data_IF_469060073058
#
_entry.id   IF_469060073058
#
_cell.length_a   1.000
_cell.length_b   1.000
_cell.length_c   1.000
_cell.angle_alpha   90.00
_cell.angle_beta   90.00
_cell.angle_gamma   90.00
#
_symmetry.space_group_name_H-M   'P 1'
#
loop_
_entity.id
_entity.type
_entity.pdbx_description
1 polymer ?
#
# COMPACT_ATOMS: atom_id res chain seq x y z
N UNK A 1 9.66 18.60 9.47
CA UNK A 1 8.23 17.66 9.19
C UNK A 1 6.96 18.54 8.89
N UNK A 2 6.38 19.08 7.64
CA UNK A 2 4.71 19.49 8.17
C UNK A 2 3.68 18.87 9.30
N UNK A 3 3.00 19.26 9.83
CA UNK A 3 1.26 18.40 10.05
C UNK A 3 0.76 17.92 8.88
N UNK A 4 0.99 18.34 7.70
CA UNK A 4 0.38 17.82 6.24
C UNK A 4 0.85 16.72 6.17
N UNK A 5 2.28 16.04 6.30
CA UNK A 5 3.13 14.73 5.80
C UNK A 5 2.68 13.75 6.56
N UNK A 6 2.62 13.75 7.91
CA UNK A 6 1.67 13.02 8.80
C UNK A 6 0.45 12.76 8.25
N UNK A 7 -0.42 13.10 8.07
CA UNK A 7 -1.50 13.30 7.39
C UNK A 7 -1.41 12.05 6.51
N UNK A 8 -0.83 11.98 5.81
CA UNK A 8 -0.37 10.87 4.49
C UNK A 8 -0.49 9.61 4.91
N UNK A 9 0.78 9.56 6.02
CA UNK A 9 0.67 8.00 7.01
C UNK A 9 -0.26 7.44 7.60
N UNK A 10 -0.99 8.37 8.51
CA UNK A 10 -2.45 8.22 9.21
C UNK A 10 -3.35 7.63 7.97
N UNK A 11 -3.53 8.38 6.70
CA UNK A 11 -4.39 7.98 5.95
C UNK A 11 -3.89 6.58 4.95
N UNK A 12 -2.44 6.20 4.67
CA UNK A 12 -1.86 4.85 4.61
C UNK A 12 -2.78 3.97 5.58
N UNK A 13 -2.63 4.23 6.70
CA UNK A 13 -2.69 3.39 7.52
C UNK A 13 -4.35 2.95 8.02
N UNK A 14 -5.33 3.90 7.38
CA UNK A 14 -6.83 3.86 7.52
C UNK A 14 -7.26 3.33 5.94
N UNK A 15 -6.71 3.36 5.02
CA UNK A 15 -6.30 2.51 3.99
C UNK A 15 -6.66 1.25 3.95
N UNK A 16 -5.64 0.62 4.85
CA UNK A 16 -5.21 -1.02 5.67
C UNK A 16 -6.56 -1.17 6.45
N UNK A 17 -7.11 -0.21 7.10
CA UNK A 17 -7.88 -0.69 8.20
C UNK A 17 -9.59 -0.97 7.17
N UNK A 18 -9.85 -0.31 6.54
CA UNK A 18 -11.04 -0.20 5.23
C UNK A 18 -10.32 -1.47 4.43
N UNK A 19 -9.57 -2.14 4.24
CA UNK A 19 -8.92 -2.92 3.41
C UNK A 19 -9.37 -4.38 4.12
N UNK A 20 -8.76 -4.34 5.20
CA UNK A 20 -9.20 -5.34 6.22
C UNK A 20 -10.63 -5.65 6.72
N UNK A 21 -11.32 -4.57 6.70
CA UNK A 21 -13.05 -4.50 6.97
C UNK A 21 -13.40 -5.12 5.75
N UNK A 22 -13.45 -4.53 4.47
CA UNK A 22 -13.63 -4.90 3.19
C UNK A 22 -13.49 -6.38 2.85
N UNK A 23 -12.14 -7.05 3.07
CA UNK A 23 -11.68 -8.43 3.25
C UNK A 23 -12.85 -9.61 4.23
N UNK A 24 -13.05 -8.80 5.35
CA UNK A 24 -13.85 -9.58 6.35
C UNK A 24 -15.37 -9.89 5.67
N UNK A 25 -15.83 -8.83 5.99
CA UNK A 25 -17.17 -8.97 4.89
C UNK A 25 -17.40 -9.36 3.92
N UNK A 26 -16.38 -9.53 2.53
CA UNK A 26 -16.38 -10.32 1.95
C UNK A 26 -16.60 -12.14 1.93
N UNK A 27 -16.08 -12.70 3.46
CA UNK A 27 -15.89 -13.88 3.95
C UNK A 27 -16.40 -14.42 4.69
N UNK A 28 -18.43 -14.25 4.49
CA UNK A 28 -19.20 -14.41 5.50
C UNK A 28 -19.13 -14.33 6.40
N UNK A 29 -18.95 -13.08 6.94
CA UNK A 29 -18.69 -12.33 8.19
C UNK A 29 -20.46 -12.19 8.75
N UNK A 30 -20.51 -12.20 10.27
CA UNK A 30 -21.95 -12.17 10.94
C UNK A 30 -22.31 -10.97 10.54
N UNK A 31 -21.54 -9.90 10.08
CA UNK A 31 -21.39 -8.31 10.50
C UNK A 31 -22.14 -8.09 8.47
N UNK A 32 -21.97 -9.07 8.01
CA UNK A 32 -22.41 -9.26 6.62
C UNK A 32 -24.19 -9.08 6.63
N UNK A 33 -24.40 -9.93 8.04
CA UNK A 33 -26.12 -9.83 8.22
C UNK A 33 -26.32 -8.86 9.12
N UNK A 34 -25.63 -8.09 10.24
CA UNK A 34 -25.86 -6.95 10.56
C UNK A 34 -26.38 -6.09 9.40
N UNK A 35 -25.18 -5.78 8.10
CA UNK A 35 -25.27 -4.65 7.50
C UNK A 35 -26.28 -4.73 6.53
N UNK A 36 -27.07 -5.81 6.18
CA UNK A 36 -28.31 -6.34 5.25
C UNK A 36 -27.19 -6.02 3.58
N UNK A 37 -25.98 -7.23 3.76
CA UNK A 37 -25.33 -7.60 2.59
C UNK A 37 -25.66 -8.70 2.20
N UNK A 38 -25.79 -8.66 1.18
CA UNK A 38 -26.17 -10.22 0.03
C UNK A 38 -24.96 -11.04 0.84
N UNK A 39 -25.50 -12.63 0.69
CA UNK A 39 -24.20 -13.37 1.32
C UNK A 39 -23.41 -13.55 -0.04
N UNK A 40 -23.72 -13.53 -1.36
CA UNK A 40 -23.66 -14.05 -2.82
C UNK A 40 -22.51 -12.55 -2.67
N UNK A 41 -22.27 -11.24 -2.32
CA UNK A 41 -21.23 -10.23 -2.50
C UNK A 41 -20.11 -10.24 -2.06
N UNK A 42 -19.60 -9.53 -2.53
CA UNK A 42 -17.70 -10.28 -2.00
C UNK A 42 -17.49 -8.39 -2.69
N UNK A 43 -16.06 -7.54 -1.60
CA UNK A 43 -15.54 -6.58 -1.92
C UNK A 43 -14.03 -6.68 -2.32
N UNK A 44 -13.67 -7.62 -2.51
CA UNK A 44 -12.14 -8.33 -2.91
C UNK A 44 -11.50 -6.89 -3.65
N UNK A 45 -12.26 -6.87 -5.15
CA UNK A 45 -11.47 -5.48 -5.89
C UNK A 45 -11.34 -4.42 -5.25
N UNK A 46 -12.45 -4.17 -4.14
CA UNK A 46 -12.01 -2.74 -3.18
C UNK A 46 -11.02 -2.99 -2.28
N UNK A 47 -10.53 -4.05 -2.10
CA UNK A 47 -9.47 -4.72 -1.35
C UNK A 47 -8.32 -4.18 -1.60
N UNK A 48 -8.15 -4.75 -2.79
CA UNK A 48 -7.15 -4.71 -4.10
C UNK A 48 -6.63 -2.87 -4.03
N UNK A 49 -7.92 -2.24 -4.18
CA UNK A 49 -7.25 -0.58 -4.38
C UNK A 49 -7.38 0.21 -3.15
N UNK A 50 -7.86 -0.26 -2.05
CA UNK A 50 -7.69 -0.03 -1.01
C UNK A 50 -5.96 -0.07 -0.07
N UNK A 51 -5.76 -1.41 -0.44
CA UNK A 51 -4.34 -1.79 0.09
C UNK A 51 -3.51 -1.30 -1.07
N UNK A 52 -3.46 -1.03 -2.62
CA UNK A 52 -2.92 -0.24 -3.33
C UNK A 52 -2.66 1.38 -2.97
N UNK A 53 -3.95 1.90 -2.48
CA UNK A 53 -3.98 3.28 -1.91
C UNK A 53 -3.06 3.70 -0.28
N UNK A 54 -3.07 2.50 0.46
CA UNK A 54 -1.98 2.57 1.51
C UNK A 54 -0.60 2.22 1.29
N UNK A 55 -0.43 1.84 0.05
CA UNK A 55 1.42 1.62 -0.25
C UNK A 55 1.14 2.99 -0.96
N UNK A 56 0.37 3.59 -1.95
CA UNK A 56 1.08 4.39 -2.31
C UNK A 56 1.13 5.92 -1.70
N UNK A 57 0.03 6.03 -0.91
CA UNK A 57 0.44 7.48 0.11
C UNK A 57 1.32 7.09 0.88
N UNK A 58 1.86 5.86 1.83
CA UNK A 58 3.45 5.60 2.05
C UNK A 58 4.63 5.78 1.21
N UNK A 59 4.76 5.52 0.28
CA UNK A 59 6.22 5.93 -1.08
C UNK A 59 5.73 7.49 -0.84
N UNK A 60 4.48 8.08 -1.03
CA UNK A 60 4.47 9.07 -1.15
C UNK A 60 4.79 9.77 0.33
N UNK A 61 4.53 9.65 1.04
CA UNK A 61 5.09 9.93 2.68
C UNK A 61 6.60 10.35 3.13
N UNK A 62 7.14 8.87 2.21
CA UNK A 62 8.95 8.51 2.35
C UNK A 62 9.61 9.61 1.32
N UNK A 63 9.16 10.14 0.09
CA UNK A 63 9.45 10.76 -0.35
C UNK A 63 9.39 12.39 -0.06
N UNK A 64 8.04 12.55 0.42
CA UNK A 64 7.85 14.44 0.89
C UNK A 64 9.06 14.22 2.19
N UNK A 65 9.13 13.12 2.97
CA UNK A 65 10.65 13.72 3.97
C UNK A 65 11.93 12.96 3.33
N UNK A 66 12.32 13.15 2.35
CA UNK A 66 13.56 12.83 1.53
C UNK A 66 13.34 14.64 0.94
N UNK A 67 12.36 15.48 1.52
CA UNK A 67 12.48 16.87 0.57
C UNK A 67 12.11 16.88 -0.73
N UNK A 68 11.85 15.48 -1.11
CA UNK A 68 11.42 15.88 -2.53
C UNK A 68 9.48 15.73 -3.16
N UNK A 69 9.86 17.15 -4.18
CA UNK A 69 8.47 18.04 -4.19
C UNK A 69 7.91 16.80 -5.26
N UNK A 70 6.47 16.55 -5.14
CA UNK A 70 5.79 15.68 -5.73
C UNK A 70 4.78 16.62 -6.75
N UNK A 71 4.40 16.49 -7.82
CA UNK A 71 3.90 17.25 -8.77
C UNK A 71 2.73 17.08 -8.43
N UNK A 72 1.08 18.02 -8.86
CA UNK A 72 -0.52 17.84 -8.32
C UNK A 72 -0.72 16.98 -9.55
N UNK A 73 -0.47 16.85 -10.51
CA UNK A 73 -1.10 15.82 -11.88
C UNK A 73 0.01 14.44 -12.04
N UNK A 74 -0.56 13.43 -12.32
CA UNK A 74 0.30 12.36 -12.55
C UNK A 74 0.98 11.46 -11.40
N UNK A 75 0.45 12.04 -10.21
CA UNK A 75 1.50 12.08 -9.05
C UNK A 75 1.42 10.44 -8.91
N UNK A 76 0.75 8.72 -9.14
CA UNK A 76 0.56 7.89 -9.14
C UNK A 76 2.10 7.43 -9.85
N UNK A 77 2.44 7.55 -11.49
CA UNK A 77 3.64 7.64 -11.87
C UNK A 77 4.67 8.10 -11.21
N UNK A 78 4.77 9.96 -10.66
CA UNK A 78 5.62 10.30 -10.57
C UNK A 78 6.33 9.53 -8.77
N UNK A 79 5.58 8.93 -8.39
CA UNK A 79 5.74 8.02 -6.93
C UNK A 79 6.20 6.93 -7.42
N UNK A 80 6.23 6.67 -8.39
CA UNK A 80 6.26 4.78 -8.71
C UNK A 80 7.99 5.53 -9.09
N UNK A 81 8.04 6.23 -9.91
CA UNK A 81 9.15 6.33 -10.88
C UNK A 81 10.72 7.25 -9.91
N UNK A 82 9.94 7.71 -9.02
CA UNK A 82 11.20 8.23 -8.20
C UNK A 82 11.57 7.36 -6.59
N UNK A 83 10.24 6.42 -6.31
CA UNK A 83 10.37 5.17 -5.23
C UNK A 83 11.62 4.56 -6.07
N UNK A 84 11.23 4.01 -7.02
CA UNK A 84 12.32 3.36 -8.12
C UNK A 84 13.50 3.55 -8.65
N UNK A 85 13.68 4.61 -8.56
CA UNK A 85 15.07 5.41 -8.57
C UNK A 85 15.63 4.95 -7.86
N UNK A 86 15.28 5.97 -6.10
CA UNK A 86 16.20 5.49 -4.99
C UNK A 86 16.41 3.76 -4.87
N UNK A 87 15.73 3.17 -5.11
CA UNK A 87 15.60 1.65 -4.86
C UNK A 87 16.67 1.12 -5.60
N UNK A 88 16.98 1.16 -7.17
CA UNK A 88 17.39 1.15 -8.05
C UNK A 88 19.09 1.18 -7.55
N UNK A 89 19.33 3.36 -6.97
CA UNK A 89 20.90 3.61 -6.21
C UNK A 89 21.56 3.07 -5.29
N UNK A 90 20.48 2.11 -4.60
CA UNK A 90 20.80 1.32 -3.23
C UNK A 90 20.23 2.84 -1.59
N UNK A 91 19.64 3.80 -2.51
CA UNK A 91 19.49 4.99 -1.25
C UNK A 91 18.78 4.20 -0.02
N UNK A 92 17.50 3.34 -0.92
CA UNK A 92 16.58 2.86 0.43
C UNK A 92 17.50 1.26 0.95
N UNK A 93 17.78 0.81 0.33
CA UNK A 93 19.29 -0.40 0.65
C UNK A 93 19.53 0.18 2.01
N UNK A 94 20.63 1.34 1.93
CA UNK A 94 21.58 2.29 2.61
C UNK A 94 20.49 2.53 3.96
N UNK A 95 19.49 2.96 4.06
CA UNK A 95 18.42 3.37 5.04
C UNK A 95 17.97 2.06 5.47
N UNK A 96 17.43 0.89 5.25
CA UNK A 96 17.21 -0.31 5.70
C UNK A 96 18.06 -1.06 6.48
N UNK A 97 19.45 -1.05 5.85
CA UNK A 97 20.80 -1.71 6.46
C UNK A 97 20.76 -0.74 8.26
N UNK A 98 20.82 0.39 7.84
CA UNK A 98 20.40 1.34 9.52
C UNK A 98 19.43 1.12 10.12
N UNK A 99 17.96 0.82 9.83
CA UNK A 99 17.08 0.74 10.35
C UNK A 99 17.11 -1.01 11.09
N UNK A 100 17.43 -1.86 10.29
CA UNK A 100 17.72 -3.39 10.86
C UNK A 100 18.73 -4.14 11.22
N UNK A 101 20.04 -2.96 11.20
CA UNK A 101 21.35 -3.23 11.63
C UNK A 101 21.47 -5.17 10.89
N UNK A 102 20.98 -5.16 10.05
CA UNK A 102 20.81 -6.33 9.38
C UNK A 102 19.99 -6.55 8.04
N UNK A 103 20.81 -6.99 7.10
CA UNK A 103 20.00 -6.95 5.46
C UNK A 103 18.81 -7.85 5.34
N UNK A 104 17.68 -8.14 6.33
CA UNK A 104 16.62 -8.69 5.95
C UNK A 104 15.93 -8.84 4.93
N UNK A 105 15.78 -7.37 4.43
CA UNK A 105 14.92 -6.70 3.93
C UNK A 105 15.55 -5.97 2.70
N UNK A 106 15.51 -6.41 1.50
CA UNK A 106 15.94 -5.48 0.17
C UNK A 106 15.06 -4.15 -0.03
N UNK A 107 15.56 -3.21 -0.64
CA UNK A 107 14.89 -2.36 -0.81
C UNK A 107 14.31 -2.46 -2.52
N UNK A 108 14.51 -3.75 -3.05
CA UNK A 108 13.94 -4.38 -4.14
C UNK A 108 12.43 -4.97 -3.99
N UNK A 109 12.65 -5.78 -2.70
CA UNK A 109 11.02 -6.31 -2.27
C UNK A 109 10.43 -5.30 -1.69
N UNK A 110 10.12 -4.03 -1.74
CA UNK A 110 9.10 -2.97 -1.53
C UNK A 110 8.72 -2.40 -3.06
N UNK A 111 10.33 -2.15 -3.52
CA UNK A 111 9.51 -1.90 -5.23
C UNK A 111 9.21 -3.18 -5.47
N UNK A 112 9.38 -4.22 -5.93
CA UNK A 112 8.34 -5.10 -6.18
C UNK A 112 7.24 -5.19 -6.11
N UNK A 113 6.70 -5.32 -4.72
CA UNK A 113 5.33 -4.94 -4.15
C UNK A 113 4.40 -3.51 -4.74
N UNK A 114 5.46 -2.43 -4.73
CA UNK A 114 4.38 -1.42 -5.26
C UNK A 114 4.68 -1.19 -7.11
N UNK A 115 5.27 -2.29 -7.63
CA UNK A 115 4.56 -2.28 -9.06
C UNK A 115 3.87 -3.22 -9.07
N UNK A 116 3.92 -4.55 -8.33
CA UNK A 116 2.54 -5.71 -8.39
C UNK A 116 1.56 -4.95 -8.26
N UNK A 117 1.21 -4.13 -6.95
CA UNK A 117 -0.18 -3.64 -6.85
C UNK A 117 -0.46 -2.39 -7.51
N UNK A 118 0.39 -1.72 -8.41
CA UNK A 118 -0.12 -0.77 -9.27
C UNK A 118 -1.31 -1.20 -10.23
N UNK A 119 -0.17 -2.75 -11.00
CA UNK A 119 -0.70 -3.34 -12.16
C UNK A 119 -2.00 -4.19 -11.81
N UNK A 120 -2.21 -4.46 -10.32
CA UNK A 120 -3.21 -5.71 -10.12
C UNK A 120 -4.51 -4.42 -9.90
N UNK A 121 -4.31 -3.25 -9.13
CA UNK A 121 -5.39 -2.63 -9.33
C UNK A 121 -5.84 -2.36 -10.73
N UNK A 122 -5.01 -2.03 -11.93
CA UNK A 122 -5.78 -2.13 -13.09
C UNK A 122 -6.07 -3.15 -13.69
N UNK A 123 -5.82 -4.66 -13.23
CA UNK A 123 -6.03 -5.39 -13.75
C UNK A 123 -7.24 -5.91 -13.09
N UNK A 124 -7.54 -5.98 -11.41
CA UNK A 124 -8.50 -6.57 -10.70
C UNK A 124 -9.81 -5.37 -10.59
N UNK A 125 -9.45 -4.38 -11.02
CA UNK A 125 -10.18 -3.15 -10.93
C UNK A 125 -11.59 -3.79 -12.43
N UNK A 126 -11.05 -3.68 -13.26
CA UNK A 126 -11.83 -3.91 -14.72
C UNK A 126 -12.12 -4.92 -15.33
N UNK A 127 -10.69 -6.14 -15.54
CA UNK A 127 -11.33 -7.40 -16.40
C UNK A 127 -11.76 -8.76 -15.22
N UNK A 128 -12.15 -8.30 -13.99
CA UNK A 128 -12.24 -9.45 -13.51
C UNK A 128 -13.74 -9.53 -12.36
N UNK A 129 -14.61 -10.94 -12.43
CA UNK A 129 -15.62 -11.09 -11.57
C UNK A 129 -14.87 -10.47 -9.84
N UNK A 130 -15.48 -9.60 -9.36
CA UNK A 130 -15.41 -9.86 -7.70
C UNK A 130 -15.25 -10.71 -7.09
N UNK A 131 -15.87 -11.93 -7.53
CA UNK A 131 -15.94 -12.94 -6.49
C UNK A 131 -14.59 -13.91 -6.58
N UNK A 132 -13.63 -13.60 -8.14
CA UNK A 132 -12.76 -14.74 -7.76
C UNK A 132 -11.07 -13.72 -7.34
N UNK A 133 -11.41 -12.49 -6.74
CA UNK A 133 -10.43 -11.98 -6.41
C UNK A 133 -9.79 -11.80 -5.17
N UNK A 134 -10.11 -12.66 -4.67
CA UNK A 134 -10.08 -13.48 -3.34
C UNK A 134 -8.67 -13.57 -2.37
N UNK A 135 -7.77 -14.99 -3.53
CA UNK A 135 -6.22 -14.85 -3.27
C UNK A 135 -5.73 -13.75 -3.39
N UNK A 136 -6.12 -13.04 -4.72
CA UNK A 136 -4.95 -11.11 -4.81
C UNK A 136 -5.39 -10.53 -3.71
N UNK A 137 -6.56 -9.99 -3.22
CA UNK A 137 -7.13 -9.16 -1.71
C UNK A 137 -6.27 -9.56 -1.01
N UNK A 138 -6.48 -10.70 -0.05
CA UNK A 138 -5.82 -11.18 0.66
C UNK A 138 -3.86 -11.12 0.48
N UNK A 139 -3.41 -10.98 -0.73
CA UNK A 139 -2.26 -10.62 -0.79
C UNK A 139 -1.83 -9.43 -0.85
N UNK A 140 -2.86 -8.48 -1.57
CA UNK A 140 -2.76 -7.35 -1.56
C UNK A 140 -2.48 -6.46 -0.38
N UNK A 141 -3.41 -7.04 1.01
CA UNK A 141 -3.59 -6.72 2.35
C UNK A 141 -2.14 -7.20 2.72
N UNK A 142 -1.61 -8.30 2.93
CA UNK A 142 -0.42 -8.24 3.51
C UNK A 142 1.16 -7.46 3.03
N UNK A 143 0.73 -6.68 1.48
CA UNK A 143 1.96 -6.53 0.79
C UNK A 143 1.43 -5.14 1.37
N UNK A 144 0.40 -4.89 1.57
CA UNK A 144 0.01 -2.97 2.18
C UNK A 144 0.39 -3.26 3.57
N UNK A 145 0.05 -3.88 4.05
CA UNK A 145 0.36 -4.19 5.77
C UNK A 145 2.17 -4.29 5.75
N UNK A 146 2.70 -4.97 5.53
CA UNK A 146 4.31 -5.46 5.03
C UNK A 146 4.89 -3.82 4.61
N UNK A 147 4.70 -3.10 3.77
CA UNK A 147 4.93 -2.23 2.79
C UNK A 147 4.98 -0.81 4.03
N UNK A 148 3.83 -0.54 4.64
CA UNK A 148 3.21 0.43 5.47
C UNK A 148 4.01 0.61 6.55
N UNK A 149 4.70 -0.54 7.58
CA UNK A 149 5.11 -1.09 8.05
C UNK A 149 6.43 -0.71 8.16
N UNK A 150 7.26 -0.87 7.07
CA UNK A 150 8.56 -0.62 6.95
C UNK A 150 8.77 0.96 6.55
N UNK A 151 7.74 1.48 5.61
CA UNK A 151 7.89 2.92 5.41
C UNK A 151 7.97 3.93 6.51
N UNK A 152 7.20 3.57 7.63
CA UNK A 152 6.74 4.07 8.94
C UNK A 152 7.84 3.90 10.00
N UNK A 153 9.31 2.92 9.65
CA UNK A 153 10.23 2.97 10.07
C UNK A 153 11.65 3.82 9.79
N UNK A 154 11.21 4.12 8.35
CA UNK A 154 12.31 5.09 7.98
C UNK A 154 12.05 6.15 8.56
N UNK A 155 10.83 6.62 8.28
CA UNK A 155 10.29 7.89 8.75
C UNK A 155 10.04 8.43 10.02
N UNK A 156 10.20 7.25 11.14
CA UNK A 156 10.56 7.59 12.39
C UNK A 156 11.76 7.83 13.04
N UNK A 157 12.67 7.62 12.18
CA UNK A 157 14.18 8.08 12.03
C UNK A 157 14.43 9.46 12.09
N UNK A 158 13.44 10.74 11.63
CA UNK A 158 13.75 11.87 11.29
C UNK A 158 12.72 12.29 12.21
#
# INVERSE_FOLDING_TARGET
MDSKDKLLIERAEHEIVVADLLYSLSNDSPEKTALNVSSGSTFYSAVISHAYYAIFYSAKYYLLSKNILIPEQGQHNFVYQRFKKLAKTGELDKELLEIYKDTKIKAEALLLILESEEEKRTEYTYKTYPQANKLPAEKSLENAKFFVSHIRKFVEKY
#
